data_IF_893692755350
#
_entry.id   IF_893692755350
#
_cell.length_a   1.000
_cell.length_b   1.000
_cell.length_c   1.000
_cell.angle_alpha   90.00
_cell.angle_beta   90.00
_cell.angle_gamma   90.00
#
_symmetry.space_group_name_H-M   'P 1'
#
loop_
_entity.id
_entity.type
_entity.pdbx_description
1 polymer ?
#
# COMPACT_ATOMS: atom_id res chain seq x y z
N UNK A 1 -35.42 -9.32 46.07
CA UNK A 1 -35.19 -7.98 45.07
C UNK A 1 -34.10 -8.65 44.24
N UNK A 2 -34.69 -9.56 42.90
CA UNK A 2 -33.81 -9.91 42.26
C UNK A 2 -33.24 -9.47 41.45
N UNK A 3 -31.60 -8.55 41.52
CA UNK A 3 -30.78 -7.61 40.37
C UNK A 3 -30.43 -8.41 39.33
N UNK A 4 -31.29 -8.32 37.90
CA UNK A 4 -30.63 -9.13 36.84
C UNK A 4 -29.85 -8.26 36.23
N UNK A 5 -28.55 -8.72 36.39
CA UNK A 5 -27.04 -8.50 35.27
C UNK A 5 -27.27 -8.74 34.29
N UNK A 6 -28.35 -7.71 33.14
CA UNK A 6 -28.01 -8.07 31.99
C UNK A 6 -26.70 -8.11 31.17
N UNK A 7 -25.74 -8.90 31.50
CA UNK A 7 -24.36 -8.94 30.49
C UNK A 7 -24.51 -8.13 28.73
N UNK A 8 -24.34 -7.08 28.69
CA UNK A 8 -24.18 -6.68 27.57
C UNK A 8 -23.08 -7.24 26.83
N UNK A 9 -23.84 -9.04 25.89
CA UNK A 9 -23.04 -9.43 24.88
C UNK A 9 -22.83 -8.63 23.91
N UNK A 10 -21.56 -7.73 23.67
CA UNK A 10 -20.96 -6.47 22.82
C UNK A 10 -20.57 -7.63 21.77
N UNK A 11 -20.94 -7.52 20.73
CA UNK A 11 -20.48 -8.76 19.73
C UNK A 11 -18.94 -8.18 18.96
N UNK A 12 -18.14 -9.21 19.25
CA UNK A 12 -16.83 -8.59 18.83
C UNK A 12 -16.84 -7.90 17.54
N UNK A 13 -16.46 -6.73 18.04
CA UNK A 13 -16.59 -5.75 16.52
C UNK A 13 -15.36 -6.73 15.19
N UNK A 14 -15.85 -6.54 14.32
CA UNK A 14 -15.51 -7.31 13.35
C UNK A 14 -13.98 -6.83 13.01
N UNK A 15 -12.93 -7.79 13.52
CA UNK A 15 -11.37 -7.46 13.29
C UNK A 15 -10.50 -8.33 11.97
N UNK A 16 -11.73 -8.33 10.96
CA UNK A 16 -11.21 -9.04 10.05
C UNK A 16 -10.59 -7.76 8.95
N UNK A 17 -9.07 -7.96 8.35
CA UNK A 17 -8.14 -7.12 7.87
C UNK A 17 -9.18 -6.54 6.89
N UNK A 18 -9.34 -5.30 6.40
CA UNK A 18 -9.88 -4.97 4.75
C UNK A 18 -9.13 -3.81 4.26
N UNK A 19 -8.65 -4.29 2.82
CA UNK A 19 -8.10 -3.00 2.10
C UNK A 19 -9.08 -2.30 1.09
N UNK A 20 -9.24 -1.28 0.54
CA UNK A 20 -9.83 -0.71 -0.05
C UNK A 20 -8.91 0.48 -0.91
N UNK A 21 -9.16 0.23 -2.53
CA UNK A 21 -8.98 0.99 -3.00
C UNK A 21 -8.80 2.80 -2.97
N UNK A 22 -8.33 3.01 -3.07
CA UNK A 22 -8.69 5.03 -3.07
C UNK A 22 -8.09 5.36 -4.35
N UNK A 23 -9.06 5.07 -5.45
CA UNK A 23 -9.10 5.94 -7.01
C UNK A 23 -8.78 7.52 -6.92
N UNK A 24 -7.99 8.12 -7.83
CA UNK A 24 -7.71 7.50 -8.70
C UNK A 24 -6.03 6.83 -8.68
N UNK A 25 -5.25 5.90 -9.27
CA UNK A 25 -3.92 6.26 -9.03
C UNK A 25 -3.41 7.55 -9.89
N UNK A 26 -2.40 7.86 -9.23
CA UNK A 26 -1.11 8.29 -9.20
C UNK A 26 -0.23 7.84 -10.50
N UNK A 27 -0.71 8.29 -12.32
CA UNK A 27 0.69 8.09 -12.74
C UNK A 27 1.29 9.81 -13.21
N UNK A 28 2.62 9.30 -13.39
CA UNK A 28 3.55 10.41 -13.95
C UNK A 28 4.27 9.87 -15.22
N UNK A 29 4.61 10.72 -16.17
CA UNK A 29 5.35 10.60 -16.96
C UNK A 29 6.17 11.45 -17.11
N UNK A 30 7.89 10.95 -17.44
CA UNK A 30 8.95 12.17 -17.59
C UNK A 30 9.39 11.71 -18.79
N UNK A 31 9.02 12.92 -19.77
CA UNK A 31 9.55 13.05 -21.09
C UNK A 31 10.93 13.19 -21.28
N UNK A 32 11.31 14.09 -20.54
CA UNK A 32 12.58 14.48 -21.02
C UNK A 32 13.78 13.81 -20.41
N UNK A 33 13.15 12.59 -19.87
CA UNK A 33 14.70 11.46 -19.19
C UNK A 33 14.64 10.33 -19.75
N UNK A 34 13.85 10.43 -20.99
CA UNK A 34 13.84 9.06 -21.74
C UNK A 34 15.74 9.02 -21.63
N UNK A 35 16.13 7.78 -21.13
CA UNK A 35 17.35 7.53 -21.48
C UNK A 35 18.74 8.10 -21.05
N UNK A 36 18.31 8.90 -19.89
CA UNK A 36 19.08 10.15 -19.34
C UNK A 36 19.19 9.23 -17.67
N UNK A 37 20.15 9.08 -17.53
CA UNK A 37 20.83 8.80 -16.28
C UNK A 37 19.74 8.75 -14.60
N UNK A 38 19.75 7.69 -14.32
CA UNK A 38 19.45 6.93 -12.93
C UNK A 38 17.73 7.08 -13.26
N UNK A 39 16.96 8.22 -13.52
CA UNK A 39 15.49 8.66 -12.71
C UNK A 39 14.76 7.66 -14.29
N UNK A 40 13.50 7.17 -13.27
CA UNK A 40 12.38 6.14 -14.14
C UNK A 40 11.68 7.55 -14.81
N UNK A 41 10.89 6.40 -16.11
CA UNK A 41 10.36 7.25 -17.42
C UNK A 41 9.02 7.30 -16.95
N UNK A 42 8.53 6.43 -16.48
CA UNK A 42 7.26 6.31 -15.95
C UNK A 42 6.87 5.82 -14.07
N UNK A 43 6.47 6.49 -13.62
CA UNK A 43 5.99 6.19 -11.68
C UNK A 43 4.19 5.82 -11.91
N UNK A 44 4.15 5.10 -11.16
CA UNK A 44 2.74 4.86 -10.87
C UNK A 44 2.78 4.92 -8.98
N UNK A 45 1.73 5.28 -8.55
CA UNK A 45 1.67 5.17 -7.22
C UNK A 45 0.18 4.89 -6.97
N UNK A 46 -0.72 3.43 -6.13
CA UNK A 46 -1.75 3.44 -5.78
C UNK A 46 -1.43 3.39 -4.75
N UNK A 47 -2.84 4.12 -4.24
CA UNK A 47 -3.80 4.16 -2.54
C UNK A 47 -4.27 3.11 -2.11
N UNK A 48 -4.35 2.64 -1.08
CA UNK A 48 -4.85 1.83 -0.08
C UNK A 48 -5.26 2.48 1.10
N UNK A 49 -6.80 2.09 1.88
CA UNK A 49 -6.75 2.17 2.99
C UNK A 49 -6.43 0.33 3.39
N UNK A 50 -6.27 0.63 4.56
CA UNK A 50 -6.19 -0.34 5.41
C UNK A 50 -6.79 -0.54 6.45
N UNK A 51 -7.22 -1.31 6.97
CA UNK A 51 -8.44 -1.39 8.30
C UNK A 51 -8.07 -2.91 8.98
N UNK A 52 -7.43 -2.87 10.21
CA UNK A 52 -7.41 -3.53 11.12
C UNK A 52 -6.23 -4.65 10.91
N UNK A 53 -5.51 -3.18 10.39
CA UNK A 53 -3.63 -4.14 10.41
C UNK A 53 -3.01 -3.36 11.23
N UNK A 54 -2.20 -4.50 11.67
CA UNK A 54 -1.07 -3.89 12.59
C UNK A 54 0.53 -4.77 12.21
N UNK A 55 1.27 -3.65 11.76
CA UNK A 55 2.55 -4.20 11.38
C UNK A 55 3.26 -4.96 12.26
N UNK A 56 3.33 -4.90 13.16
CA UNK A 56 4.24 -5.74 14.19
C UNK A 56 3.55 -7.65 14.16
N UNK A 57 2.49 -7.69 13.72
CA UNK A 57 1.92 -9.17 13.17
C UNK A 57 2.08 -9.77 11.82
N UNK A 58 2.73 -10.53 12.02
CA UNK A 58 3.45 -10.88 10.89
C UNK A 58 1.77 -11.81 9.82
N UNK A 59 1.26 -11.99 10.56
CA UNK A 59 -0.22 -12.98 9.79
C UNK A 59 -0.57 -12.07 9.34
N UNK A 60 -0.77 -10.89 9.81
CA UNK A 60 -1.44 -9.22 9.28
C UNK A 60 -0.56 -8.97 8.03
N UNK A 61 1.04 -9.26 8.20
CA UNK A 61 2.00 -8.56 7.03
C UNK A 61 1.35 -9.82 6.00
N UNK A 62 1.71 -11.14 5.87
CA UNK A 62 1.47 -12.37 5.25
C UNK A 62 -0.08 -11.96 4.30
N UNK A 63 -0.94 -11.36 5.13
CA UNK A 63 -2.20 -11.05 4.11
C UNK A 63 -2.20 -9.84 3.10
N UNK A 64 -1.35 -8.86 3.71
CA UNK A 64 -1.10 -7.53 2.81
C UNK A 64 -0.40 -8.05 1.55
N UNK A 65 0.96 -9.51 1.70
CA UNK A 65 1.41 -10.07 0.96
C UNK A 65 0.92 -10.07 -0.20
N UNK A 66 0.10 -11.32 0.20
CA UNK A 66 -0.70 -11.76 -0.45
C UNK A 66 -1.36 -10.85 -1.10
N UNK A 67 -2.66 -10.20 -1.19
CA UNK A 67 -2.97 -8.89 -1.66
C UNK A 67 -2.35 -8.42 -2.77
N UNK A 68 -0.86 -8.49 -2.10
CA UNK A 68 0.05 -7.69 -3.23
C UNK A 68 0.00 -8.15 -4.23
N UNK A 69 0.38 -9.15 -4.23
CA UNK A 69 0.90 -10.55 -5.26
C UNK A 69 -0.01 -10.42 -5.87
N UNK A 70 -1.25 -10.40 -5.47
CA UNK A 70 -2.64 -10.98 -6.06
C UNK A 70 -2.85 -9.58 -7.23
N UNK A 71 -2.56 -8.38 -6.28
CA UNK A 71 -3.08 -6.92 -7.31
C UNK A 71 -1.82 -6.79 -8.59
N UNK A 72 -0.58 -7.44 -8.36
CA UNK A 72 0.43 -7.57 -9.21
C UNK A 72 0.30 -8.34 -10.19
N UNK A 73 -0.07 -9.51 -10.00
CA UNK A 73 -0.91 -10.39 -11.39
C UNK A 73 -1.55 -10.01 -12.39
N UNK A 74 -2.36 -9.24 -11.59
CA UNK A 74 -3.97 -8.31 -12.66
C UNK A 74 -3.80 -7.23 -13.29
N UNK A 75 -2.39 -6.74 -13.30
CA UNK A 75 -2.09 -5.47 -13.47
C UNK A 75 -0.54 -6.05 -14.75
N UNK A 76 -0.18 -4.54 -15.65
CA UNK A 76 0.57 -5.24 -16.92
C UNK A 76 1.44 -3.80 -16.63
N UNK A 77 1.40 -2.81 -15.78
CA UNK A 77 2.36 -1.59 -15.68
C UNK A 77 3.66 -1.69 -15.51
N UNK A 78 4.29 -2.48 -14.92
CA UNK A 78 5.76 -2.90 -14.34
C UNK A 78 6.11 -3.94 -16.17
N UNK A 79 5.40 -5.07 -16.99
CA UNK A 79 5.73 -5.35 -18.12
C UNK A 79 5.39 -4.47 -19.23
N UNK A 80 4.46 -3.92 -19.23
CA UNK A 80 4.13 -2.71 -20.27
C UNK A 80 5.55 -1.96 -20.96
N UNK A 81 5.88 -1.84 -19.24
CA UNK A 81 6.70 0.42 -19.68
C UNK A 81 8.27 -0.13 -19.09
N UNK A 82 9.09 0.28 -19.82
CA UNK A 82 10.69 0.27 -19.67
C UNK A 82 10.93 1.54 -18.50
N UNK A 83 11.67 0.96 -18.04
CA UNK A 83 12.29 1.75 -16.92
C UNK A 83 11.64 2.62 -15.72
N UNK A 84 10.07 2.12 -15.84
CA UNK A 84 9.05 2.39 -14.74
C UNK A 84 9.29 1.31 -13.16
N UNK A 85 8.85 2.28 -12.24
CA UNK A 85 8.47 2.43 -11.18
C UNK A 85 7.16 2.45 -10.35
N UNK A 86 6.54 1.30 -9.65
CA UNK A 86 5.26 1.12 -9.02
C UNK A 86 5.72 0.99 -7.47
N UNK A 87 4.32 1.42 -7.06
CA UNK A 87 4.48 1.92 -5.42
C UNK A 87 3.30 1.74 -4.98
N UNK A 88 2.61 0.57 -4.37
CA UNK A 88 1.59 0.54 -3.84
C UNK A 88 1.22 1.11 -2.00
N UNK A 89 0.67 1.74 -1.95
CA UNK A 89 1.13 2.72 -0.30
C UNK A 89 -0.43 2.75 0.37
N UNK A 90 -0.31 2.65 1.79
CA UNK A 90 -1.46 1.63 2.39
C UNK A 90 -1.30 3.08 3.38
N UNK A 91 -2.49 3.44 3.93
CA UNK A 91 -3.15 4.31 4.65
C UNK A 91 -3.89 3.18 5.98
N UNK A 92 -3.77 4.22 6.80
CA UNK A 92 -4.66 3.79 7.98
C UNK A 92 -5.90 3.82 7.57
N UNK A 93 -7.26 3.11 7.64
CA UNK A 93 -8.19 3.72 7.98
C UNK A 93 -9.09 4.39 8.63
N UNK A 94 -9.44 5.17 8.63
CA UNK A 94 -9.95 6.22 9.75
C UNK A 94 -9.17 7.39 9.67
N UNK A 95 -9.44 8.59 10.92
CA UNK A 95 -8.63 10.26 10.46
C UNK A 95 -8.90 10.47 9.36
N UNK A 96 -9.74 10.53 8.92
CA UNK A 96 -10.30 11.65 7.48
C UNK A 96 -10.43 10.21 6.56
N UNK A 97 -9.32 8.82 6.31
CA UNK A 97 -9.49 8.43 5.48
C UNK A 97 -10.80 7.07 6.01
N UNK A 98 -11.50 6.77 4.77
CA UNK A 98 -12.00 5.75 4.49
C UNK A 98 -12.34 4.69 2.74
N UNK A 99 -12.95 4.20 2.95
CA UNK A 99 -13.76 3.07 1.34
C UNK A 99 -13.78 4.14 -0.09
N UNK A 100 -14.40 5.29 0.22
CA UNK A 100 -14.79 6.08 -0.69
C UNK A 100 -13.92 7.77 -0.82
N UNK A 101 -12.76 7.21 0.26
CA UNK A 101 -11.88 8.63 0.11
C UNK A 101 -11.12 8.74 -1.31
N UNK A 102 -11.53 9.30 -1.97
CA UNK A 102 -10.74 10.07 -3.52
C UNK A 102 -9.32 10.74 -2.85
N UNK A 103 -8.17 10.16 -3.58
CA UNK A 103 -6.90 10.64 -3.47
C UNK A 103 -6.67 11.40 -4.99
N UNK A 104 -7.44 13.23 -4.62
CA UNK A 104 -6.91 13.58 -5.86
C UNK A 104 -6.01 14.57 -5.82
N UNK A 105 -4.87 13.79 -5.42
CA UNK A 105 -3.41 14.79 -5.46
C UNK A 105 -3.18 16.09 -5.66
N UNK A 106 -3.65 16.79 -6.77
CA UNK A 106 -3.56 17.69 -7.05
C UNK A 106 -4.50 19.04 -7.39
N UNK A 107 -5.78 18.69 -6.20
CA UNK A 107 -6.74 20.00 -6.19
C UNK A 107 -7.15 20.41 -5.38
N UNK A 108 -6.09 20.09 -4.17
CA UNK A 108 -6.23 20.95 -2.73
C UNK A 108 -5.01 20.80 -1.48
N UNK A 109 -4.32 21.59 -0.88
CA UNK A 109 -3.28 21.40 -0.05
C UNK A 109 -3.77 20.70 1.28
N UNK A 110 -5.22 20.65 1.41
CA UNK A 110 -5.78 19.50 2.50
C UNK A 110 -5.41 18.10 2.01
N UNK A 111 -5.99 17.92 0.97
CA UNK A 111 -5.45 16.20 0.28
C UNK A 111 -3.76 15.92 0.50
N UNK A 112 -3.16 16.72 0.49
CA UNK A 112 -1.59 16.66 1.36
C UNK A 112 -1.68 15.87 2.58
N UNK A 113 -2.20 17.08 3.27
CA UNK A 113 -2.31 16.18 4.98
C UNK A 113 -3.44 15.29 5.03
N UNK A 114 -4.26 15.29 4.58
CA UNK A 114 -5.01 13.74 4.37
C UNK A 114 -4.16 12.53 4.08
N UNK A 115 -3.51 12.40 3.08
CA UNK A 115 -2.69 11.47 2.61
C UNK A 115 -1.04 11.43 2.84
N UNK A 116 -0.58 12.39 3.89
CA UNK A 116 0.82 12.93 4.09
C UNK A 116 1.12 11.56 4.61
N UNK A 117 3.01 11.02 4.30
CA UNK A 117 3.70 10.24 4.44
C UNK A 117 3.69 10.09 5.97
N UNK A 118 3.26 10.49 6.45
CA UNK A 118 3.18 10.19 8.06
C UNK A 118 2.16 9.71 8.73
N UNK A 119 1.23 9.22 7.65
CA UNK A 119 0.12 8.35 7.68
C UNK A 119 0.12 6.98 7.28
N UNK A 120 1.30 6.70 6.28
CA UNK A 120 1.20 5.33 5.79
C UNK A 120 1.75 4.63 6.90
N UNK A 121 0.85 3.01 6.51
CA UNK A 121 0.89 2.14 7.72
C UNK A 121 2.23 0.97 6.63
N UNK A 122 2.43 0.86 5.60
CA UNK A 122 3.22 0.31 5.17
C UNK A 122 3.24 0.97 3.49
N UNK A 123 4.22 0.78 2.80
CA UNK A 123 4.64 0.64 1.28
C UNK A 123 5.28 -0.45 1.08
N UNK A 124 5.15 -1.11 -0.81
CA UNK A 124 5.66 -2.22 -1.49
C UNK A 124 6.33 -1.15 -2.48
N UNK A 125 7.17 -1.12 -2.93
CA UNK A 125 7.81 -0.68 -3.98
C UNK A 125 8.82 -1.61 -5.07
N UNK A 126 8.71 -1.20 -6.21
CA UNK A 126 8.88 -2.22 -7.11
C UNK A 126 9.31 -1.69 -8.75
N UNK A 127 10.24 -2.12 -9.27
CA UNK A 127 10.65 -1.22 -10.38
C UNK A 127 10.96 -2.03 -11.79
N UNK A 128 11.55 -2.39 -12.86
CA UNK A 128 11.81 -2.73 -13.80
C UNK A 128 13.18 -3.39 -13.95
N UNK A 129 14.18 -2.71 -12.81
CA UNK A 129 15.69 -2.87 -12.70
C UNK A 129 16.24 -3.87 -11.75
N UNK A 130 14.83 -4.01 -10.98
CA UNK A 130 15.18 -5.15 -9.50
C UNK A 130 13.65 -6.25 -9.04
N UNK A 131 12.97 -5.67 -10.13
CA UNK A 131 11.92 -6.10 -9.78
C UNK A 131 10.95 -6.28 -8.30
N UNK A 132 11.18 -6.46 -7.20
CA UNK A 132 11.17 -6.05 -6.10
C UNK A 132 12.31 -4.68 -5.26
N UNK A 133 12.01 -3.71 -4.84
CA UNK A 133 13.23 -2.68 -4.62
C UNK A 133 12.69 -3.16 -2.72
N UNK A 134 11.26 -3.68 -2.18
CA UNK A 134 11.40 -3.29 -0.66
C UNK A 134 9.80 -2.83 -0.31
N UNK A 135 10.01 -3.52 0.88
CA UNK A 135 8.79 -3.49 1.61
C UNK A 135 9.39 -2.23 2.69
N UNK A 136 8.38 -0.82 3.13
CA UNK A 136 8.54 -0.13 3.98
C UNK A 136 7.02 -0.22 5.22
N UNK A 137 7.69 -0.20 6.57
CA UNK A 137 6.82 -0.33 7.50
C UNK A 137 6.81 1.32 8.33
N UNK A 138 5.71 2.01 8.61
CA UNK A 138 6.32 3.32 9.04
C UNK A 138 5.31 2.76 10.70
N UNK A 139 6.33 3.15 11.56
CA UNK A 139 5.69 3.00 12.96
C UNK A 139 5.46 4.84 13.43
N UNK A 140 4.66 4.95 14.53
CA UNK A 140 4.69 6.64 15.29
C UNK A 140 4.95 7.67 14.27
N UNK A 141 3.62 7.77 13.11
CA UNK A 141 3.27 8.49 12.34
C UNK A 141 4.52 8.63 11.42
N UNK A 142 5.11 7.34 10.81
CA UNK A 142 6.30 7.89 10.42
C UNK A 142 7.61 8.00 10.69
N UNK A 143 7.77 8.51 12.15
CA UNK A 143 8.87 8.99 12.66
C UNK A 143 10.02 7.75 12.76
N UNK A 144 9.74 6.25 12.73
CA UNK A 144 10.55 5.30 12.42
C UNK A 144 9.96 5.12 11.15
N UNK A 145 10.74 3.88 10.48
CA UNK A 145 10.52 3.31 9.48
C UNK A 145 11.66 1.88 9.19
N UNK A 146 11.12 0.65 9.29
CA UNK A 146 11.75 -0.69 8.99
C UNK A 146 11.53 -0.97 7.68
N UNK A 147 12.43 -1.26 6.87
CA UNK A 147 12.63 -2.10 5.69
C UNK A 147 12.81 -3.44 5.94
N UNK A 148 11.79 -4.36 4.99
CA UNK A 148 11.84 -5.86 5.09
C UNK A 148 12.06 -6.27 3.37
N UNK A 149 11.94 -7.16 3.14
CA UNK A 149 12.06 -8.22 2.09
C UNK A 149 10.98 -9.21 2.34
N UNK A 150 10.01 -8.94 1.83
CA UNK A 150 8.93 -10.01 1.74
C UNK A 150 9.20 -10.99 1.03
N UNK A 151 9.01 -12.64 1.65
CA UNK A 151 9.50 -13.61 0.85
C UNK A 151 8.54 -13.91 -0.31
N UNK A 152 7.37 -13.98 -0.06
CA UNK A 152 6.09 -14.23 -0.71
C UNK A 152 5.79 -13.09 -1.70
N UNK A 153 6.22 -12.08 -1.32
CA UNK A 153 6.55 -10.88 -2.73
C UNK A 153 7.54 -11.23 -4.02
N UNK A 154 9.00 -11.21 -3.19
CA UNK A 154 10.60 -11.68 -3.38
C UNK A 154 10.04 -12.93 -4.98
N UNK A 155 9.26 -14.26 -4.14
CA UNK A 155 9.48 -15.53 -4.46
C UNK A 155 7.88 -15.08 -6.08
N UNK A 156 7.09 -14.10 -6.26
CA UNK A 156 6.65 -14.05 -7.22
C UNK A 156 7.49 -13.42 -8.42
N UNK A 157 8.45 -12.96 -8.13
CA UNK A 157 9.46 -12.02 -9.14
C UNK A 157 10.23 -13.09 -9.57
N UNK A 158 11.04 -13.99 -8.55
CA UNK A 158 11.97 -14.82 -9.19
C UNK A 158 11.08 -16.02 -9.80
N UNK A 159 9.61 -16.73 -9.74
CA UNK A 159 9.16 -17.86 -10.27
C UNK A 159 8.29 -17.10 -11.93
N UNK A 160 8.45 -15.96 -11.88
CA UNK A 160 8.02 -15.28 -13.10
C UNK A 160 8.53 -14.42 -13.91
N UNK A 161 10.37 -14.06 -13.81
CA UNK A 161 11.69 -13.68 -13.95
C UNK A 161 11.33 -15.01 -15.85
N UNK A 162 10.40 -15.35 -16.11
CA UNK A 162 10.88 -16.19 -17.34
C UNK A 162 9.58 -15.55 -18.26
N UNK A 163 9.36 -14.18 -18.25
CA UNK A 163 8.02 -13.96 -19.28
C UNK A 163 9.07 -13.05 -20.09
#
# INVERSE_FOLDING_TARGET
>A
MAIWFVSCNVQPKDQTLKIYHLKPDRISVNTDTIGKYGWYAKTRNDFFAIKNFDATNENDKIKVDSFVVNYLKNDDFLTKNDNAVWTLIFFKYGDGINENTKHEFNTDYTIHKLFAFKKRQTAYSFDNRTNYTGTSYFFNKGDSIVNEYRPIVLDYFKNNNHQ
#
